data_IF_604648987141
#
_entry.id   IF_604648987141
#
_cell.length_a   1.000
_cell.length_b   1.000
_cell.length_c   1.000
_cell.angle_alpha   90.00
_cell.angle_beta   90.00
_cell.angle_gamma   90.00
#
_symmetry.space_group_name_H-M   'P 1'
#
loop_
_entity.id
_entity.type
_entity.pdbx_description
1 polymer ?
#
# COMPACT_ATOMS: atom_id res chain seq x y z
N UNK A 1 41.50 -4.98 -62.65
CA UNK A 1 42.60 -4.08 -63.05
C UNK A 1 42.25 -2.95 -61.75
N UNK A 2 42.88 -3.51 -60.89
CA UNK A 2 43.07 -2.64 -59.42
C UNK A 2 43.40 -1.16 -59.67
N UNK A 3 42.62 -1.08 -58.59
CA UNK A 3 43.11 0.72 -58.16
C UNK A 3 43.02 0.75 -57.00
N UNK A 4 44.31 0.56 -55.91
CA UNK A 4 44.24 0.28 -54.54
C UNK A 4 44.77 1.79 -53.84
N UNK A 5 43.88 2.19 -52.93
CA UNK A 5 44.15 3.82 -51.97
C UNK A 5 43.99 2.56 -51.01
N UNK A 6 44.97 2.62 -50.27
CA UNK A 6 45.54 2.32 -48.36
C UNK A 6 45.77 3.61 -48.03
N UNK A 7 45.23 4.09 -47.11
CA UNK A 7 45.86 5.31 -46.18
C UNK A 7 44.88 5.15 -44.84
N UNK A 8 45.72 4.50 -43.85
CA UNK A 8 45.89 3.87 -42.94
C UNK A 8 46.05 5.42 -42.13
N UNK A 9 45.41 5.91 -41.22
CA UNK A 9 45.90 6.84 -40.05
C UNK A 9 44.87 6.35 -38.69
N UNK A 10 45.41 5.42 -37.62
CA UNK A 10 45.49 5.45 -36.53
C UNK A 10 45.27 6.88 -35.88
N UNK A 11 43.60 6.76 -35.22
CA UNK A 11 43.76 7.95 -34.54
C UNK A 11 43.05 7.21 -33.19
N UNK A 12 44.10 7.56 -31.73
CA UNK A 12 43.80 6.35 -30.50
C UNK A 12 42.66 6.83 -29.92
N UNK A 13 42.60 5.63 -29.05
CA UNK A 13 41.86 5.64 -28.14
C UNK A 13 41.87 6.73 -26.84
N UNK A 14 40.99 7.81 -26.51
CA UNK A 14 41.30 8.34 -25.69
C UNK A 14 39.76 8.50 -24.59
N UNK A 15 39.25 7.21 -24.15
CA UNK A 15 38.27 6.69 -23.51
C UNK A 15 38.62 7.66 -22.29
N UNK A 16 38.26 8.89 -21.90
CA UNK A 16 38.65 9.39 -20.25
C UNK A 16 37.25 9.43 -19.54
N UNK A 17 37.49 8.04 -19.01
CA UNK A 17 36.66 7.45 -18.06
C UNK A 17 37.66 7.64 -16.64
N UNK A 18 36.75 9.24 -16.21
CA UNK A 18 36.77 9.54 -14.80
C UNK A 18 36.06 8.31 -13.60
N UNK A 19 37.06 8.12 -12.87
CA UNK A 19 36.64 7.26 -12.02
C UNK A 19 35.14 7.62 -11.44
N UNK A 20 34.01 8.14 -11.37
CA UNK A 20 33.31 8.34 -10.43
C UNK A 20 33.58 7.66 -9.01
N UNK A 21 34.25 8.77 -8.27
CA UNK A 21 34.08 8.37 -7.19
C UNK A 21 32.73 7.66 -6.34
N UNK A 22 32.73 6.56 -5.35
CA UNK A 22 31.52 5.77 -5.08
C UNK A 22 31.30 6.65 -3.93
N UNK A 23 30.23 8.07 -4.00
CA UNK A 23 30.19 8.87 -2.67
C UNK A 23 29.43 7.75 -1.79
N UNK A 24 30.26 7.09 -0.79
CA UNK A 24 29.80 6.19 0.31
C UNK A 24 28.74 7.36 0.82
N UNK A 25 27.41 7.19 0.64
CA UNK A 25 25.76 7.70 1.08
C UNK A 25 25.95 6.70 2.49
N UNK A 26 26.73 7.22 3.73
CA UNK A 26 26.54 6.56 5.22
C UNK A 26 25.12 6.88 5.40
N UNK A 27 24.45 5.55 5.54
CA UNK A 27 23.17 5.53 5.88
C UNK A 27 22.96 6.61 7.24
N UNK A 28 22.28 7.75 7.31
CA UNK A 28 21.92 9.15 8.28
C UNK A 28 21.21 8.35 9.41
N UNK A 29 21.87 7.90 10.37
CA UNK A 29 21.12 7.27 11.78
C UNK A 29 20.40 8.62 12.12
N UNK A 30 19.05 8.23 12.02
CA UNK A 30 17.90 9.26 12.24
C UNK A 30 18.46 8.87 14.36
N UNK A 31 19.14 9.81 14.92
CA UNK A 31 19.12 9.39 16.27
C UNK A 31 17.56 10.54 16.74
N UNK A 32 16.37 10.02 17.05
CA UNK A 32 15.55 10.45 18.01
C UNK A 32 16.08 11.48 18.71
N UNK A 33 15.71 13.25 18.77
CA UNK A 33 16.21 13.66 19.85
C UNK A 33 14.91 13.58 20.55
N UNK A 34 14.81 13.69 21.75
CA UNK A 34 13.87 13.96 22.95
C UNK A 34 13.32 15.34 22.84
N UNK A 35 12.73 15.95 22.22
CA UNK A 35 11.60 16.47 22.30
C UNK A 35 11.93 17.22 23.43
N UNK A 36 11.76 18.46 24.45
CA UNK A 36 11.42 18.32 25.91
C UNK A 36 9.75 18.02 26.44
N UNK A 37 9.30 18.30 27.22
CA UNK A 37 7.87 18.19 27.81
C UNK A 37 6.93 18.50 26.46
N UNK A 38 6.25 17.74 26.02
CA UNK A 38 5.52 18.00 24.95
C UNK A 38 4.46 19.20 25.56
N UNK A 39 4.44 20.58 24.69
CA UNK A 39 3.26 21.54 25.29
C UNK A 39 1.89 20.54 25.27
N UNK A 40 0.88 20.19 26.39
CA UNK A 40 -0.29 19.54 26.48
C UNK A 40 -0.78 20.28 25.40
N UNK A 41 -0.56 19.97 23.98
CA UNK A 41 -1.63 20.25 22.91
C UNK A 41 -2.47 18.94 22.78
N UNK A 42 -3.53 18.56 23.57
CA UNK A 42 -4.29 18.13 23.41
C UNK A 42 -5.32 18.49 22.50
N UNK A 43 -5.61 17.26 21.43
CA UNK A 43 -6.19 18.43 20.62
C UNK A 43 -8.03 18.48 21.11
N UNK A 44 -8.39 19.65 21.90
CA UNK A 44 -9.91 19.31 22.33
C UNK A 44 -10.63 19.62 21.15
N UNK A 45 -11.64 18.45 20.74
CA UNK A 45 -12.75 18.67 20.12
C UNK A 45 -13.64 19.60 20.53
N UNK A 46 -13.68 20.83 19.21
CA UNK A 46 -13.81 21.91 19.61
C UNK A 46 -15.69 22.15 19.21
N UNK A 47 -16.24 21.27 18.67
CA UNK A 47 -17.40 21.33 18.35
C UNK A 47 -18.55 19.85 19.57
N UNK A 48 -19.64 20.24 19.26
CA UNK A 48 -20.66 19.11 20.02
C UNK A 48 -20.59 17.97 19.22
N UNK A 49 -20.93 16.89 19.76
CA UNK A 49 -21.12 15.57 19.11
C UNK A 49 -22.58 15.79 18.54
N UNK A 50 -22.89 15.46 17.18
CA UNK A 50 -24.44 15.68 16.89
C UNK A 50 -25.15 14.33 17.71
N UNK A 51 -26.50 15.02 17.50
CA UNK A 51 -27.31 14.60 18.25
C UNK A 51 -27.34 12.46 18.05
N UNK A 52 -27.58 12.07 18.55
CA UNK A 52 -27.65 10.90 18.83
C UNK A 52 -29.16 10.22 17.82
N UNK A 53 -28.64 9.21 16.80
CA UNK A 53 -29.68 9.10 15.72
C UNK A 53 -31.36 8.70 16.53
N UNK A 54 -32.29 8.95 16.81
CA UNK A 54 -34.13 8.78 17.38
C UNK A 54 -33.57 7.61 16.97
N UNK A 55 -33.34 6.37 16.46
CA UNK A 55 -33.40 5.17 16.20
C UNK A 55 -31.91 4.27 16.56
N UNK A 56 -31.92 3.25 17.36
CA UNK A 56 -30.71 2.40 17.05
C UNK A 56 -30.59 1.69 16.18
N UNK A 57 -29.54 1.97 14.98
CA UNK A 57 -29.24 1.16 13.93
C UNK A 57 -28.27 -0.07 14.11
N UNK A 58 -28.13 -1.16 13.38
CA UNK A 58 -27.64 -2.52 13.15
C UNK A 58 -26.21 -1.91 12.83
N UNK A 59 -25.45 -2.75 13.56
CA UNK A 59 -23.87 -2.01 13.39
C UNK A 59 -23.30 -1.86 12.14
N UNK A 60 -23.70 -2.38 11.30
CA UNK A 60 -23.22 -1.88 9.51
C UNK A 60 -23.96 -0.95 9.22
N UNK A 61 -25.02 -0.52 9.64
CA UNK A 61 -25.35 1.10 9.26
C UNK A 61 -24.73 2.19 10.07
N UNK A 62 -24.04 1.60 10.98
CA UNK A 62 -23.38 2.82 11.36
C UNK A 62 -21.64 2.63 10.57
N UNK A 63 -21.10 1.65 10.32
CA UNK A 63 -20.26 1.47 9.58
C UNK A 63 -19.94 2.34 7.91
N UNK A 64 -21.48 2.21 7.74
CA UNK A 64 -22.15 2.77 6.63
C UNK A 64 -21.84 4.25 6.64
N UNK A 65 -22.03 5.32 8.14
CA UNK A 65 -21.91 6.83 7.61
C UNK A 65 -20.37 7.22 7.31
N UNK A 66 -19.15 6.24 7.54
CA UNK A 66 -17.93 6.17 7.27
C UNK A 66 -17.62 5.88 6.23
N UNK A 67 -17.96 4.54 5.70
CA UNK A 67 -17.33 4.18 4.48
C UNK A 67 -19.27 3.60 3.60
N UNK A 68 -19.17 4.57 3.37
CA UNK A 68 -20.69 4.84 1.51
C UNK A 68 -20.69 4.58 0.19
N UNK A 69 -20.88 4.13 -0.31
CA UNK A 69 -20.94 3.77 -1.45
C UNK A 69 -20.45 4.82 -2.48
N UNK A 70 -20.17 5.87 -2.07
CA UNK A 70 -19.30 6.79 -3.06
C UNK A 70 -17.79 6.60 -2.70
N UNK A 71 -17.45 6.67 -1.31
CA UNK A 71 -16.01 6.60 -1.06
C UNK A 71 -15.54 4.78 -1.42
N UNK A 72 -16.88 3.98 -1.48
CA UNK A 72 -16.31 2.48 -1.71
C UNK A 72 -15.62 2.56 -3.46
N UNK A 73 -16.66 3.13 -3.93
CA UNK A 73 -16.66 3.46 -5.57
C UNK A 73 -15.13 3.85 -5.79
N UNK A 74 -14.99 5.05 -4.60
CA UNK A 74 -13.46 6.20 -4.98
C UNK A 74 -12.83 5.61 -4.78
N UNK A 75 -12.23 4.67 -3.79
CA UNK A 75 -11.22 3.92 -3.31
C UNK A 75 -11.14 2.51 -4.28
N UNK A 76 -12.24 2.01 -4.34
CA UNK A 76 -12.15 0.88 -5.93
C UNK A 76 -11.21 1.58 -6.71
N UNK A 77 -11.96 2.31 -7.66
CA UNK A 77 -11.41 3.02 -8.51
C UNK A 77 -10.17 3.18 -8.93
N UNK A 78 -9.73 4.42 -8.22
CA UNK A 78 -8.05 4.26 -7.34
C UNK A 78 -7.17 3.28 -7.39
N UNK A 79 -7.55 2.56 -6.98
CA UNK A 79 -6.97 1.06 -6.52
C UNK A 79 -6.37 0.52 -7.89
N UNK A 80 -7.31 0.63 -8.71
CA UNK A 80 -7.34 -0.27 -9.82
C UNK A 80 -6.79 0.46 -10.81
N UNK A 81 -6.89 1.81 -10.90
CA UNK A 81 -5.78 3.15 -11.54
C UNK A 81 -4.57 2.76 -11.38
N UNK A 82 -4.68 2.64 -10.07
CA UNK A 82 -2.89 2.30 -9.27
C UNK A 82 -2.32 1.25 -9.77
N UNK A 83 -2.70 0.17 -9.91
CA UNK A 83 -2.64 -0.99 -10.25
C UNK A 83 -2.41 -1.07 -11.70
N UNK A 84 -2.79 -0.43 -12.84
CA UNK A 84 -2.64 -0.43 -13.90
C UNK A 84 -1.23 0.36 -14.50
N UNK A 85 -1.14 1.59 -13.49
CA UNK A 85 0.16 2.04 -13.59
C UNK A 85 1.14 1.76 -12.69
N UNK A 86 0.93 0.72 -11.75
CA UNK A 86 1.85 0.35 -11.29
C UNK A 86 2.63 -1.11 -12.51
N UNK A 87 2.06 -1.38 -13.22
CA UNK A 87 1.96 -2.96 -14.16
C UNK A 87 0.62 -3.17 -14.87
N UNK A 88 1.00 -2.62 -16.59
CA UNK A 88 -0.65 -2.35 -16.85
C UNK A 88 -0.57 -4.13 -17.56
N UNK A 89 0.13 -4.76 -17.36
CA UNK A 89 0.26 -6.21 -17.64
C UNK A 89 -0.39 -7.46 -16.00
N UNK A 90 -0.37 -6.33 -15.05
CA UNK A 90 -1.16 -6.82 -14.08
C UNK A 90 -2.30 -6.01 -13.07
N UNK A 91 -3.64 -5.74 -13.83
CA UNK A 91 -4.33 -5.26 -13.34
C UNK A 91 -5.45 -5.78 -11.90
N UNK A 92 -5.40 -5.16 -10.83
CA UNK A 92 -6.08 -5.51 -9.73
C UNK A 92 -7.35 -5.95 -9.94
N UNK A 93 -8.36 -5.30 -10.75
CA UNK A 93 -9.82 -5.45 -10.69
C UNK A 93 -10.18 -5.88 -10.05
N UNK A 94 -10.13 -4.74 -8.99
CA UNK A 94 -10.93 -4.90 -7.59
C UNK A 94 -12.47 -3.92 -7.85
N UNK A 95 -13.55 -5.20 -7.15
CA UNK A 95 -14.76 -4.75 -6.91
C UNK A 95 -15.34 -3.96 -5.39
N UNK A 96 -16.41 -3.29 -5.51
CA UNK A 96 -17.09 -2.49 -4.32
C UNK A 96 -17.00 -3.49 -3.03
N UNK A 97 -17.71 -4.69 -3.72
CA UNK A 97 -17.82 -6.19 -2.88
C UNK A 97 -16.50 -6.49 -2.31
N UNK A 98 -15.74 -6.86 -3.46
CA UNK A 98 -14.25 -7.39 -2.85
C UNK A 98 -13.84 -6.15 -1.98
N UNK A 99 -13.86 -4.83 -1.82
CA UNK A 99 -13.14 -4.00 -1.04
C UNK A 99 -14.46 -4.20 -0.05
N UNK A 100 -15.52 -4.15 0.45
CA UNK A 100 -16.00 -4.69 1.36
C UNK A 100 -15.49 -5.96 2.23
N UNK A 101 -15.68 -6.95 1.54
CA UNK A 101 -14.76 -8.22 1.98
C UNK A 101 -14.13 -7.82 2.73
N UNK A 102 -13.03 -7.32 1.99
CA UNK A 102 -11.39 -6.96 2.40
C UNK A 102 -11.67 -6.21 3.59
N UNK A 103 -12.32 -5.05 3.82
CA UNK A 103 -12.29 -4.19 4.90
C UNK A 103 -12.98 -5.24 6.45
N UNK A 104 -14.25 -5.59 6.09
CA UNK A 104 -14.51 -6.39 6.72
C UNK A 104 -13.33 -7.48 7.88
N UNK A 105 -12.97 -7.89 6.74
CA UNK A 105 -11.84 -9.16 7.27
C UNK A 105 -10.42 -8.39 8.00
N UNK A 106 -10.25 -6.99 8.04
CA UNK A 106 -9.58 -5.93 8.09
C UNK A 106 -9.99 -5.82 9.59
N UNK A 107 -11.10 -5.54 9.82
CA UNK A 107 -11.77 -5.24 10.83
C UNK A 107 -12.29 -6.32 12.07
N UNK A 108 -12.28 -7.69 11.29
CA UNK A 108 -12.31 -8.87 12.33
C UNK A 108 -10.57 -9.33 12.89
N UNK A 109 -9.76 -9.31 11.90
CA UNK A 109 -8.02 -8.86 11.96
C UNK A 109 -7.81 -7.99 13.47
N UNK A 110 -8.35 -7.21 13.39
CA UNK A 110 -8.01 -5.98 14.10
C UNK A 110 -8.61 -6.44 15.42
N UNK A 111 -9.52 -7.22 16.00
CA UNK A 111 -10.30 -7.97 17.11
C UNK A 111 -9.59 -9.02 17.19
N UNK A 112 -9.05 -10.04 16.88
CA UNK A 112 -8.73 -11.05 17.06
C UNK A 112 -7.06 -11.17 15.61
N UNK A 113 -6.08 -10.59 16.72
CA UNK A 113 -4.63 -10.63 15.50
C UNK A 113 -4.14 -11.79 16.44
N UNK A 114 -3.78 -12.45 14.48
CA UNK A 114 -2.60 -13.50 14.58
C UNK A 114 -1.21 -12.80 13.89
N UNK A 115 -0.01 -13.01 14.60
CA UNK A 115 1.23 -12.24 14.44
C UNK A 115 1.70 -11.91 12.49
N UNK A 116 0.93 -12.54 11.92
CA UNK A 116 0.84 -12.53 10.50
C UNK A 116 -0.26 -12.93 9.96
N UNK A 117 -0.78 -12.02 8.90
CA UNK A 117 -1.56 -12.25 8.04
C UNK A 117 -1.87 -13.57 7.21
N UNK A 118 -0.70 -14.16 6.96
CA UNK A 118 -0.83 -15.43 5.98
C UNK A 118 -1.50 -16.45 7.23
N UNK A 119 -1.23 -16.67 8.39
CA UNK A 119 -1.53 -17.76 9.41
C UNK A 119 -3.43 -17.89 9.44
N UNK A 120 -3.92 -16.21 9.53
CA UNK A 120 -5.44 -16.91 9.44
C UNK A 120 -6.13 -17.63 7.95
N UNK A 121 -5.17 -17.87 7.23
CA UNK A 121 -5.79 -18.78 6.17
C UNK A 121 -4.86 -20.60 6.46
N UNK A 122 -3.83 -20.30 7.10
CA UNK A 122 -2.68 -21.57 7.40
C UNK A 122 -3.62 -22.40 8.25
N UNK A 123 -3.10 -24.12 7.87
CA UNK A 123 -3.99 -24.95 8.37
C UNK A 123 -3.98 -25.37 9.85
N UNK A 124 -3.06 -24.98 10.08
CA UNK A 124 -3.58 -25.13 12.06
C UNK A 124 -4.10 -24.31 12.53
N UNK A 125 -3.96 -22.54 12.27
CA UNK A 125 -4.28 -22.05 12.65
C UNK A 125 -5.29 -21.29 11.61
N UNK A 126 -6.52 -21.71 11.19
CA UNK A 126 -7.02 -20.99 10.29
C UNK A 126 -8.38 -20.46 10.74
N UNK A 127 -8.63 -19.59 10.24
CA UNK A 127 -10.14 -18.52 10.73
C UNK A 127 -10.64 -19.22 9.88
N UNK A 128 -12.12 -19.75 9.78
CA UNK A 128 -12.77 -20.11 8.76
C UNK A 128 -13.53 -19.00 8.52
N UNK A 129 -13.64 -17.95 9.07
CA UNK A 129 -14.55 -16.48 8.97
C UNK A 129 -13.62 -15.76 7.77
N UNK A 130 -12.59 -15.88 8.30
CA UNK A 130 -11.45 -14.89 7.34
C UNK A 130 -11.34 -16.08 6.05
N UNK A 131 -11.01 -16.95 5.83
CA UNK A 131 -10.28 -17.76 5.25
C UNK A 131 -11.39 -18.38 4.04
N UNK A 132 -13.14 -18.72 4.47
CA UNK A 132 -14.01 -18.41 3.27
C UNK A 132 -14.44 -17.60 2.78
N UNK A 133 -14.32 -16.22 3.45
CA UNK A 133 -14.73 -14.94 2.63
C UNK A 133 -13.83 -14.28 1.03
N UNK A 134 -12.49 -14.60 1.67
CA UNK A 134 -11.52 -14.50 0.57
C UNK A 134 -10.09 -15.28 0.45
N UNK A 135 -9.78 -15.61 -0.59
CA UNK A 135 -8.58 -16.40 -0.67
C UNK A 135 -7.00 -15.75 -0.11
N UNK A 136 -6.45 -16.31 0.65
CA UNK A 136 -5.00 -15.76 0.37
C UNK A 136 -4.17 -14.93 0.13
N UNK A 137 -4.62 -15.18 -1.32
CA UNK A 137 -3.40 -14.55 -2.52
C UNK A 137 -4.35 -13.14 -2.80
N UNK A 138 -5.56 -13.51 -3.18
CA UNK A 138 -6.42 -12.25 -3.12
C UNK A 138 -6.08 -11.09 -2.42
N UNK A 139 -6.05 -11.43 -0.83
CA UNK A 139 -6.00 -10.83 0.23
C UNK A 139 -4.53 -10.07 0.13
N UNK A 140 -3.88 -10.82 -0.29
CA UNK A 140 -2.30 -10.53 -0.38
C UNK A 140 -2.30 -9.56 -1.48
N UNK A 141 -3.01 -9.97 -2.73
CA UNK A 141 -3.08 -8.71 -3.71
C UNK A 141 -3.72 -7.61 -3.57
N UNK A 142 -4.63 -7.25 -2.87
CA UNK A 142 -5.72 -6.45 -1.94
C UNK A 142 -4.22 -5.21 -1.27
N UNK A 143 -3.33 -6.04 -0.65
CA UNK A 143 -3.00 -5.14 0.71
C UNK A 143 -1.54 -4.88 0.14
N UNK A 144 -1.31 -4.89 -1.59
CA UNK A 144 0.55 -4.66 -1.96
C UNK A 144 -0.07 -3.68 -3.21
#
# INVERSE_FOLDING_TARGET
>A
PTDESDSGTDVDEDESNEPSEPSSSMPRSVLWKRVGEPRSCDPSWGDSLPDPPAETKAPIGYFRYFFDDSVLSLITEQSNLYAVQKNANKPLCLSCLELEQFLGITMYMSIYSLPRSRMYWSHCTRVEKVAQVMPRDRWQNIKN
#
